data_IF_740704069244
#
_entry.id   IF_740704069244
#
_cell.length_a   1.000
_cell.length_b   1.000
_cell.length_c   1.000
_cell.angle_alpha   90.00
_cell.angle_beta   90.00
_cell.angle_gamma   90.00
#
_symmetry.space_group_name_H-M   'P 1'
#
loop_
_entity.id
_entity.type
_entity.pdbx_description
1 polymer ?
#
# COMPACT_ATOMS: atom_id res chain seq x y z
N UNK A 1 9.12 16.14 -6.90
CA UNK A 1 8.53 15.77 -5.76
C UNK A 1 7.38 15.01 -6.20
N UNK A 2 6.53 15.10 -6.83
CA UNK A 2 5.36 14.46 -7.35
C UNK A 2 6.06 13.06 -8.18
N UNK A 3 6.91 12.92 -8.89
CA UNK A 3 7.89 11.75 -9.17
C UNK A 3 8.15 10.48 -8.25
N UNK A 4 8.30 10.72 -7.04
CA UNK A 4 8.82 9.55 -6.38
C UNK A 4 7.70 9.26 -5.71
N UNK A 5 6.55 9.97 -5.28
CA UNK A 5 5.18 9.61 -4.59
C UNK A 5 4.50 8.35 -5.90
N UNK A 6 4.23 8.99 -6.98
CA UNK A 6 3.41 8.40 -7.80
C UNK A 6 4.30 7.19 -8.14
N UNK A 7 5.69 7.05 -8.16
CA UNK A 7 6.94 5.57 -8.17
C UNK A 7 6.55 4.89 -7.08
N UNK A 8 6.18 5.42 -5.84
CA UNK A 8 5.73 4.20 -4.78
C UNK A 8 4.37 3.45 -4.73
N UNK A 9 3.54 4.61 -5.27
CA UNK A 9 2.06 3.95 -6.05
C UNK A 9 2.29 3.30 -6.69
N UNK A 10 3.08 3.38 -8.02
CA UNK A 10 3.10 2.19 -9.55
C UNK A 10 3.85 0.97 -8.60
N UNK A 11 4.66 0.97 -8.06
CA UNK A 11 5.33 -0.16 -7.16
C UNK A 11 4.25 -0.76 -6.23
N UNK A 12 3.81 -0.20 -5.63
CA UNK A 12 2.60 -0.46 -4.71
C UNK A 12 1.53 -1.55 -5.63
N UNK A 13 1.40 -1.02 -6.71
CA UNK A 13 0.28 -1.46 -7.49
C UNK A 13 0.81 -2.74 -7.86
N UNK A 14 1.93 -2.81 -8.43
CA UNK A 14 2.61 -3.87 -9.08
C UNK A 14 2.94 -4.85 -7.52
N UNK A 15 3.27 -4.70 -6.76
CA UNK A 15 3.47 -5.68 -5.53
C UNK A 15 2.10 -6.37 -5.42
N UNK A 16 0.89 -5.75 -5.12
CA UNK A 16 -0.25 -5.85 -5.18
C UNK A 16 -0.77 -7.08 -6.14
N UNK A 17 -0.15 -6.45 -7.42
CA UNK A 17 -0.83 -7.33 -8.51
C UNK A 17 0.19 -8.62 -9.01
N UNK A 18 1.57 -8.99 -7.50
CA UNK A 18 1.81 -9.90 -7.93
C UNK A 18 1.57 -10.96 -7.15
N UNK A 19 0.16 -10.77 -6.67
CA UNK A 19 -0.99 -11.41 -5.42
C UNK A 19 -1.42 -12.31 -5.96
N UNK A 20 -1.39 -13.49 -6.76
CA UNK A 20 -2.15 -14.11 -7.69
C UNK A 20 -3.71 -14.98 -6.84
N UNK A 21 -3.69 -14.73 -5.38
CA UNK A 21 -4.54 -15.20 -4.86
C UNK A 21 -6.11 -14.39 -4.63
N UNK A 22 -5.51 -12.64 -5.23
CA UNK A 22 -5.98 -11.53 -4.20
C UNK A 22 -6.41 -10.88 -5.87
N UNK A 23 -7.43 -10.26 -5.90
CA UNK A 23 -7.82 -9.11 -7.57
C UNK A 23 -7.92 -7.91 -6.77
N UNK A 24 -7.37 -7.08 -6.48
CA UNK A 24 -6.62 -5.67 -5.80
C UNK A 24 -7.24 -4.78 -7.04
N UNK A 25 -8.33 -3.78 -6.89
CA UNK A 25 -8.81 -2.83 -7.59
C UNK A 25 -8.71 -1.08 -7.07
N UNK A 26 -7.51 -0.71 -7.55
CA UNK A 26 -7.79 0.74 -6.93
C UNK A 26 -8.84 1.79 -7.38
N UNK A 27 -9.52 2.39 -6.45
CA UNK A 27 -10.17 2.85 -6.39
C UNK A 27 -10.14 4.06 -6.59
N UNK A 28 -9.01 5.12 -5.62
CA UNK A 28 -8.72 6.72 -6.10
C UNK A 28 -7.65 6.57 -4.84
N UNK A 29 -6.88 7.72 -5.20
CA UNK A 29 -5.44 8.40 -4.15
C UNK A 29 -6.52 8.94 -3.49
N UNK A 30 -6.10 9.22 -2.28
CA UNK A 30 -6.55 9.98 -1.17
C UNK A 30 -5.28 11.28 -1.21
N UNK A 31 -5.86 12.55 -1.43
CA UNK A 31 -4.70 13.46 -1.23
C UNK A 31 -4.40 13.16 0.48
N UNK A 32 -2.86 13.71 0.48
CA UNK A 32 -1.92 13.47 1.69
C UNK A 32 -1.46 15.04 2.07
N UNK A 33 -1.26 15.34 3.29
CA UNK A 33 -0.84 16.92 3.93
C UNK A 33 0.91 16.95 3.73
N UNK A 34 1.40 15.18 3.55
CA UNK A 34 3.06 15.17 3.82
C UNK A 34 2.68 15.08 1.66
N UNK A 35 4.30 15.93 1.07
CA UNK A 35 3.87 15.14 -0.04
C UNK A 35 4.68 14.00 -0.32
N UNK A 36 5.13 13.26 0.32
CA UNK A 36 6.17 11.93 0.43
C UNK A 36 5.28 11.01 1.03
N UNK A 37 4.29 11.14 1.66
CA UNK A 37 3.23 10.09 1.98
C UNK A 37 2.30 9.65 0.61
N UNK A 38 1.59 8.49 1.02
CA UNK A 38 0.43 8.35 0.03
C UNK A 38 -0.96 7.73 0.70
N UNK A 39 -1.88 7.70 0.31
CA UNK A 39 -3.27 7.26 0.78
C UNK A 39 -3.84 6.70 -0.58
N UNK A 40 -3.72 5.48 -0.67
CA UNK A 40 -4.77 4.67 -1.69
C UNK A 40 -5.78 3.81 -1.71
N UNK A 41 -6.88 3.88 -1.59
CA UNK A 41 -8.02 3.36 -1.62
C UNK A 41 -8.63 2.37 -2.42
N UNK A 42 -8.52 0.98 -2.26
CA UNK A 42 -8.60 -0.64 -3.05
C UNK A 42 -9.45 -1.02 -2.74
N UNK A 43 -10.12 -1.94 -3.66
CA UNK A 43 -10.81 -2.98 -3.26
C UNK A 43 -9.93 -4.44 -3.30
N UNK A 44 -10.56 -5.19 -2.51
CA UNK A 44 -10.42 -6.76 -2.81
C UNK A 44 -11.32 -7.68 -3.36
N UNK A 45 -11.46 -8.45 -3.85
CA UNK A 45 -11.94 -9.22 -4.32
C UNK A 45 -11.19 -11.67 -3.48
N UNK A 46 -11.78 -12.37 -3.00
CA UNK A 46 -11.18 -13.24 -2.71
C UNK A 46 -12.27 -14.28 -2.07
N UNK A 47 -12.25 -15.77 -2.70
CA UNK A 47 -13.05 -16.82 -2.40
C UNK A 47 -14.16 -15.96 -1.83
N UNK A 48 -14.96 -15.47 -2.66
CA UNK A 48 -16.70 -14.51 -1.98
C UNK A 48 -16.43 -13.77 -0.84
N UNK A 49 -15.41 -13.47 -0.56
CA UNK A 49 -14.77 -11.57 0.26
C UNK A 49 -14.57 -10.85 -0.14
N UNK A 50 -15.29 -10.25 -0.35
CA UNK A 50 -15.13 -8.76 -0.63
C UNK A 50 -14.90 -7.30 0.51
N UNK A 51 -13.95 -6.68 0.48
CA UNK A 51 -13.85 -5.33 1.19
C UNK A 51 -13.25 -3.94 0.68
N UNK A 52 -12.84 -3.23 1.61
CA UNK A 52 -12.66 -1.53 1.06
C UNK A 52 -11.93 -1.45 2.34
N UNK A 53 -10.43 -1.09 1.79
CA UNK A 53 -9.41 -0.44 2.60
C UNK A 53 -8.73 0.67 2.23
N UNK A 54 -8.09 1.28 2.67
CA UNK A 54 -7.44 2.28 2.48
C UNK A 54 -5.73 1.85 2.81
N UNK A 55 -4.93 1.84 1.52
CA UNK A 55 -2.99 1.61 1.87
C UNK A 55 -3.12 3.18 2.12
N UNK A 56 -2.31 3.07 3.46
CA UNK A 56 -1.37 4.08 3.97
C UNK A 56 -0.26 4.18 3.80
N UNK A 57 0.83 4.61 3.19
CA UNK A 57 2.56 4.56 2.88
C UNK A 57 2.98 5.64 3.68
N UNK A 58 3.97 5.51 4.49
CA UNK A 58 4.28 6.71 4.99
C UNK A 58 5.75 6.43 4.97
N UNK A 59 6.60 7.06 4.42
CA UNK A 59 8.23 7.46 4.88
C UNK A 59 8.66 7.15 5.58
N UNK A 60 9.25 6.38 6.04
CA UNK A 60 10.19 6.07 7.35
C UNK A 60 11.48 7.07 7.55
N UNK A 61 11.59 7.84 8.08
CA UNK A 61 12.20 8.85 8.54
C UNK A 61 13.19 8.81 9.39
N UNK A 62 13.51 7.30 9.79
CA UNK A 62 14.31 6.73 11.12
C UNK A 62 15.67 5.88 10.99
N UNK A 63 15.93 5.68 9.74
CA UNK A 63 17.12 4.65 9.53
C UNK A 63 18.44 5.33 9.49
N UNK A 64 19.64 5.22 10.25
CA UNK A 64 20.45 5.39 10.38
C UNK A 64 21.51 4.54 8.90
N UNK A 65 20.61 4.29 8.04
CA UNK A 65 21.09 4.06 6.81
C UNK A 65 20.08 5.41 5.66
N UNK A 66 20.76 6.69 5.98
CA UNK A 66 19.96 7.73 4.92
C UNK A 66 20.12 7.07 3.53
N UNK A 67 20.36 6.31 2.84
CA UNK A 67 20.91 5.93 1.69
C UNK A 67 19.64 5.85 0.68
N UNK A 68 18.53 4.85 1.45
CA UNK A 68 17.38 4.64 0.65
C UNK A 68 16.20 5.12 1.06
N UNK A 69 15.60 5.59 0.73
CA UNK A 69 13.94 5.65 0.95
C UNK A 69 12.97 4.32 1.18
N UNK A 70 12.70 4.41 2.43
CA UNK A 70 11.78 3.34 2.58
C UNK A 70 10.54 3.87 3.46
N UNK A 71 9.50 3.46 3.10
CA UNK A 71 7.89 3.09 3.17
C UNK A 71 7.79 2.32 4.28
N UNK A 72 6.67 2.32 5.04
CA UNK A 72 6.05 1.59 5.99
C UNK A 72 4.45 1.63 5.29
N UNK A 73 4.06 0.62 5.06
CA UNK A 73 2.67 0.41 4.46
C UNK A 73 1.57 -0.07 5.44
N UNK A 74 0.56 0.30 5.75
CA UNK A 74 -0.60 -0.32 6.52
C UNK A 74 -1.88 -0.05 5.90
N UNK A 75 -2.90 -1.09 6.26
CA UNK A 75 -4.31 -0.93 6.11
C UNK A 75 -4.66 -0.19 6.87
N UNK A 76 -6.15 0.43 6.87
CA UNK A 76 -7.27 0.61 7.12
C UNK A 76 -8.42 0.71 6.39
N UNK A 77 -9.31 -0.42 7.01
CA UNK A 77 -10.70 -1.13 6.80
C UNK A 77 -11.67 -0.16 6.89
N UNK A 78 -12.34 0.35 5.64
CA UNK A 78 -13.66 1.21 5.67
C UNK A 78 -14.41 0.55 6.33
N UNK A 79 -15.65 1.10 7.29
CA UNK A 79 -16.59 0.69 8.10
C UNK A 79 -17.59 0.12 7.51
N UNK A 80 -17.99 0.70 6.43
CA UNK A 80 -19.15 0.19 5.31
C UNK A 80 -18.30 -1.16 4.10
N UNK A 81 -17.28 -1.40 4.53
CA UNK A 81 -16.76 -2.86 3.77
C UNK A 81 -17.61 -4.02 4.34
N UNK A 82 -18.04 -4.73 3.51
CA UNK A 82 -18.70 -5.93 3.74
C UNK A 82 -18.67 -6.84 4.85
N UNK A 83 -16.94 -7.10 4.66
CA UNK A 83 -15.83 -7.79 6.08
C UNK A 83 -14.90 -6.44 6.74
N UNK A 84 -16.02 -5.65 7.04
CA UNK A 84 -14.50 -4.58 8.30
C UNK A 84 -14.31 -5.35 9.29
N UNK A 85 -15.04 -6.67 9.88
CA UNK A 85 -14.60 -6.91 11.39
C UNK A 85 -13.86 -8.26 11.04
N UNK A 86 -13.81 -8.78 9.61
CA UNK A 86 -13.08 -9.86 9.62
C UNK A 86 -12.16 -10.05 10.11
N UNK A 87 -11.30 -10.90 10.98
CA UNK A 87 -9.97 -10.89 11.40
C UNK A 87 -9.28 -11.40 10.54
N UNK A 88 -9.87 -12.73 9.68
CA UNK A 88 -9.10 -13.25 8.30
C UNK A 88 -8.89 -12.55 7.19
N UNK A 89 -9.85 -11.56 6.85
CA UNK A 89 -9.18 -10.37 5.74
C UNK A 89 -8.41 -9.58 6.11
N UNK A 90 -8.84 -9.19 7.39
CA UNK A 90 -7.54 -8.30 7.58
C UNK A 90 -6.21 -8.88 7.49
N UNK A 91 -6.25 -9.61 8.57
CA UNK A 91 -5.03 -10.41 8.65
C UNK A 91 -4.63 -11.25 7.00
N UNK A 92 -5.13 -11.73 6.45
CA UNK A 92 -5.19 -11.54 4.77
C UNK A 92 -4.01 -10.31 4.22
N UNK A 93 -4.99 -9.46 4.35
CA UNK A 93 -4.06 -7.65 3.47
C UNK A 93 -2.72 -7.47 4.29
N UNK A 94 -2.86 -7.76 5.30
CA UNK A 94 -1.79 -7.55 6.04
C UNK A 94 -0.67 -8.22 5.63
N UNK A 95 -0.60 -9.80 5.29
CA UNK A 95 0.60 -10.81 5.16
C UNK A 95 1.00 -9.54 3.18
N UNK A 96 0.00 -9.18 2.24
CA UNK A 96 -0.21 -9.06 1.12
C UNK A 96 0.57 -7.43 1.06
N UNK A 97 0.37 -6.47 2.02
CA UNK A 97 0.62 -5.46 2.24
C UNK A 97 2.16 -5.56 2.28
N UNK A 98 2.51 -6.51 3.72
CA UNK A 98 3.77 -6.68 3.97
C UNK A 98 4.51 -7.37 2.47
N UNK A 99 4.49 -8.12 2.05
CA UNK A 99 4.62 -8.53 0.72
C UNK A 99 4.76 -7.68 -0.27
N UNK A 100 3.95 -6.44 -0.63
CA UNK A 100 3.94 -5.39 -1.16
C UNK A 100 4.93 -4.16 -0.69
N UNK A 101 5.08 -3.92 0.57
CA UNK A 101 5.83 -3.05 1.32
C UNK A 101 7.33 -3.54 0.32
N UNK A 102 7.54 -4.91 0.62
CA UNK A 102 9.29 -5.12 0.50
C UNK A 102 9.27 -5.16 -0.88
N UNK A 103 8.46 -5.46 -1.99
CA UNK A 103 8.78 -5.31 -3.46
C UNK A 103 9.24 -3.81 -3.31
N UNK A 104 8.13 -2.92 -3.23
CA UNK A 104 8.14 -1.39 -3.12
C UNK A 104 9.49 -0.98 -2.19
N UNK A 105 9.93 -1.32 -1.53
CA UNK A 105 11.33 -0.40 -0.81
C UNK A 105 12.51 -1.38 -1.64
N UNK A 106 12.18 -2.33 -2.11
CA UNK A 106 13.52 -2.92 -2.74
C UNK A 106 13.50 -2.55 -4.55
N UNK A 107 12.43 -1.73 -4.97
CA UNK A 107 12.59 -1.32 -6.46
C UNK A 107 12.00 0.65 -6.72
N UNK A 108 12.05 0.99 -5.54
CA UNK A 108 11.60 2.18 -5.26
C UNK A 108 13.33 3.05 -5.07
N UNK A 109 13.51 3.79 -6.10
CA UNK A 109 15.01 4.67 -6.91
C UNK A 109 14.81 6.29 -5.67
N UNK A 110 16.36 6.35 -5.46
CA UNK A 110 16.22 7.76 -4.94
C UNK A 110 16.31 8.20 -6.00
N UNK A 111 15.66 9.27 -6.89
CA UNK A 111 15.46 10.46 -7.61
C UNK A 111 16.91 11.28 -7.28
N UNK A 112 18.03 11.17 -7.86
CA UNK A 112 19.18 12.14 -7.85
C UNK A 112 18.50 13.27 -8.20
N UNK A 113 18.35 14.22 -7.08
CA UNK A 113 17.82 15.79 -7.59
C UNK A 113 19.06 16.22 -8.66
#
# INVERSE_FOLDING_TARGET
MTDHKQQAIALLKRGLETIQDRAYTEIAEIPTENSDDFQVKYSFVHDDLEGLFTVIGKTATGGSDQRKPRFALSAEFAEDSRHFGSVAAKGQVDKDLASSERYLNEHIQKHPN
#
